data_IF_085137107412
#
_entry.id   IF_085137107412
#
_cell.length_a   1.000
_cell.length_b   1.000
_cell.length_c   1.000
_cell.angle_alpha   90.00
_cell.angle_beta   90.00
_cell.angle_gamma   90.00
#
_symmetry.space_group_name_H-M   'P 1'
#
loop_
_entity.id
_entity.type
_entity.pdbx_description
1 polymer ?
#
# COMPACT_ATOMS: atom_id res chain seq x y z
N UNK A 1 21.95 -0.61 -3.32
CA UNK A 1 22.57 0.27 -2.46
C UNK A 1 23.26 0.94 -3.84
N UNK A 2 23.78 0.90 -5.01
CA UNK A 2 24.42 1.25 -5.70
C UNK A 2 23.07 2.16 -7.02
N UNK A 3 21.79 2.52 -6.28
CA UNK A 3 21.18 3.02 -6.88
C UNK A 3 20.83 4.56 -6.04
N UNK A 4 21.47 5.04 -5.67
CA UNK A 4 21.64 6.32 -4.96
C UNK A 4 22.63 6.81 -5.04
N UNK A 5 23.88 6.45 -5.70
CA UNK A 5 24.78 7.39 -6.17
C UNK A 5 24.71 8.98 -6.79
N UNK A 6 23.75 8.81 -7.53
CA UNK A 6 23.83 10.24 -8.12
C UNK A 6 22.54 10.83 -7.21
N UNK A 7 22.51 10.95 -5.88
CA UNK A 7 21.48 12.20 -5.35
C UNK A 7 21.64 13.18 -5.34
N UNK A 8 20.90 14.26 -5.95
CA UNK A 8 21.01 15.69 -6.02
C UNK A 8 20.84 15.89 -4.05
N UNK A 9 22.27 17.15 -3.32
CA UNK A 9 21.72 17.99 -2.44
C UNK A 9 20.72 18.52 -2.29
N UNK A 10 20.06 17.51 -1.20
CA UNK A 10 18.90 18.29 -1.05
C UNK A 10 18.95 18.84 0.19
N UNK A 11 19.48 20.63 0.59
CA UNK A 11 19.20 21.14 1.49
C UNK A 11 18.16 20.43 1.96
N UNK A 12 17.83 20.75 3.74
CA UNK A 12 16.55 20.42 4.18
C UNK A 12 16.00 19.16 3.94
N UNK A 13 16.38 18.01 3.63
CA UNK A 13 15.67 16.96 3.49
C UNK A 13 16.67 15.72 4.32
N UNK A 14 15.86 14.58 5.10
CA UNK A 14 16.54 13.64 5.69
C UNK A 14 16.05 12.11 4.95
N UNK A 15 16.89 11.57 4.31
CA UNK A 15 16.30 10.47 3.78
C UNK A 15 17.29 9.43 4.50
N UNK A 16 16.52 8.80 5.35
CA UNK A 16 16.65 8.01 6.13
C UNK A 16 16.48 6.21 5.74
N UNK A 17 17.47 5.68 5.52
CA UNK A 17 16.68 4.20 5.58
C UNK A 17 17.50 3.13 6.55
N UNK A 18 16.17 2.33 6.81
CA UNK A 18 16.42 1.02 8.05
C UNK A 18 16.27 -0.07 7.19
N UNK A 19 17.70 -0.57 7.33
CA UNK A 19 17.86 -1.63 6.84
C UNK A 19 17.96 -2.83 7.61
N UNK A 20 17.10 -4.02 7.61
CA UNK A 20 17.18 -5.41 8.59
C UNK A 20 17.26 -6.57 7.40
N UNK A 21 17.95 -6.92 7.80
CA UNK A 21 18.16 -8.65 7.59
C UNK A 21 18.00 -9.72 9.05
N UNK A 22 18.26 -11.23 8.64
CA UNK A 22 18.36 -11.77 9.95
C UNK A 22 19.30 -11.87 11.09
N UNK A 23 19.75 -11.42 10.15
CA UNK A 23 21.18 -11.32 11.78
C UNK A 23 21.86 -9.53 11.82
N UNK A 24 20.94 -8.50 11.30
CA UNK A 24 21.51 -7.54 11.79
C UNK A 24 20.49 -6.27 11.20
N UNK A 25 20.30 -5.13 11.96
CA UNK A 25 19.99 -3.87 11.98
C UNK A 25 20.32 -2.85 11.98
N UNK A 26 19.94 -1.95 10.89
CA UNK A 26 21.52 -0.71 10.75
C UNK A 26 20.21 0.11 10.01
N UNK A 27 20.61 1.54 10.67
CA UNK A 27 19.65 3.19 10.12
C UNK A 27 20.92 3.47 9.55
N UNK A 28 20.93 3.62 7.79
CA UNK A 28 21.15 4.53 7.27
C UNK A 28 21.33 6.36 6.76
N UNK A 29 21.35 7.18 6.83
CA UNK A 29 21.20 8.43 6.14
C UNK A 29 22.29 8.65 4.99
N UNK A 30 21.01 8.99 3.92
CA UNK A 30 21.58 9.10 2.61
C UNK A 30 22.43 11.03 2.60
N UNK A 31 23.75 10.73 2.22
CA UNK A 31 24.57 12.33 2.11
C UNK A 31 25.23 12.14 1.15
N UNK A 32 25.65 13.47 0.45
CA UNK A 32 26.44 13.64 -0.80
C UNK A 32 27.61 13.08 -0.89
N UNK A 33 27.91 11.98 -0.02
CA UNK A 33 28.96 10.84 -0.72
C UNK A 33 28.37 9.59 -0.20
N UNK A 34 27.04 9.33 -0.21
CA UNK A 34 25.90 8.18 -0.04
C UNK A 34 25.99 7.80 1.59
N UNK A 35 25.24 6.55 1.58
CA UNK A 35 24.76 6.21 2.54
C UNK A 35 26.02 5.92 3.84
N UNK A 36 25.27 6.69 4.63
CA UNK A 36 26.26 6.66 5.59
C UNK A 36 25.56 5.96 6.92
N UNK A 37 26.05 4.92 7.67
CA UNK A 37 25.74 4.06 9.11
C UNK A 37 25.76 5.09 10.12
N UNK A 38 24.68 5.75 10.70
CA UNK A 38 24.51 6.47 11.51
C UNK A 38 23.95 5.40 12.83
N UNK A 39 23.33 4.45 12.52
CA UNK A 39 23.04 3.70 13.86
C UNK A 39 22.93 2.08 13.68
N UNK A 40 23.42 1.32 14.41
CA UNK A 40 23.60 -0.42 14.58
C UNK A 40 22.54 -0.70 15.44
N UNK A 41 21.39 -1.56 15.81
CA UNK A 41 20.80 -1.92 16.19
C UNK A 41 21.26 -3.19 16.51
N UNK A 42 21.57 -4.13 16.42
CA UNK A 42 22.08 -5.35 16.13
C UNK A 42 20.86 -6.58 15.86
N UNK A 43 21.04 -8.01 16.33
CA UNK A 43 19.80 -8.20 15.87
C UNK A 43 18.70 -8.25 16.37
N UNK A 44 17.81 -7.35 15.84
CA UNK A 44 16.50 -7.18 16.52
C UNK A 44 15.55 -7.43 15.50
N UNK A 45 14.27 -7.98 15.95
CA UNK A 45 12.97 -8.22 14.55
C UNK A 45 12.14 -6.89 14.41
N UNK A 46 12.90 -6.68 13.40
CA UNK A 46 11.91 -5.28 12.32
C UNK A 46 10.22 -5.74 12.34
N UNK A 47 9.81 -6.56 12.36
CA UNK A 47 8.68 -6.99 12.35
C UNK A 47 7.70 -7.44 13.86
N UNK A 48 8.28 -6.52 14.87
CA UNK A 48 7.70 -6.58 16.00
C UNK A 48 6.93 -5.25 15.51
N UNK A 49 6.20 -5.08 16.32
CA UNK A 49 5.15 -3.30 16.75
C UNK A 49 5.67 -2.53 17.33
N UNK A 50 6.36 -3.13 18.56
CA UNK A 50 6.67 -1.90 19.55
C UNK A 50 8.14 -1.62 19.08
N UNK A 51 8.99 -2.35 18.88
CA UNK A 51 10.35 -2.34 17.77
C UNK A 51 10.30 -1.30 16.69
N UNK A 52 9.25 -1.54 15.99
CA UNK A 52 9.16 -0.52 14.85
C UNK A 52 8.56 0.85 14.81
N UNK A 53 7.07 0.48 15.75
CA UNK A 53 7.10 1.83 16.59
C UNK A 53 8.03 3.04 17.47
N UNK A 54 9.31 2.37 18.41
CA UNK A 54 9.78 2.79 18.51
C UNK A 54 11.22 2.99 17.90
N UNK A 55 11.43 2.69 16.65
CA UNK A 55 12.81 3.08 15.68
C UNK A 55 11.95 4.45 15.38
N UNK A 56 10.37 4.09 14.68
CA UNK A 56 9.81 5.70 13.77
C UNK A 56 10.03 6.27 14.32
N UNK A 57 9.39 6.57 16.01
CA UNK A 57 9.01 7.56 17.04
C UNK A 57 10.83 8.21 17.32
N UNK A 58 11.24 7.40 17.77
CA UNK A 58 13.31 8.35 17.61
C UNK A 58 13.65 8.51 16.19
N UNK A 59 13.29 7.95 15.29
CA UNK A 59 13.67 8.71 13.87
C UNK A 59 12.70 10.06 13.93
N UNK A 60 11.43 10.01 14.10
CA UNK A 60 11.05 11.20 14.03
C UNK A 60 11.21 12.45 15.17
N UNK A 61 11.86 12.17 16.11
CA UNK A 61 12.25 12.84 17.17
C UNK A 61 13.55 13.28 16.71
N UNK A 62 14.28 12.57 16.52
CA UNK A 62 15.81 12.86 16.00
C UNK A 62 15.92 13.71 14.72
N UNK A 63 15.33 13.82 13.83
CA UNK A 63 15.38 14.68 12.53
C UNK A 63 13.23 14.75 12.40
N UNK A 64 13.21 16.15 13.18
CA UNK A 64 11.91 16.86 13.23
C UNK A 64 11.83 17.43 11.58
N UNK A 65 10.33 17.05 11.22
CA UNK A 65 10.20 17.92 9.65
C UNK A 65 8.74 18.23 9.41
N UNK A 66 8.79 19.72 8.39
CA UNK A 66 7.25 19.66 8.08
C UNK A 66 6.39 18.45 7.69
N UNK A 67 7.45 18.23 6.69
CA UNK A 67 6.49 16.93 5.88
C UNK A 67 7.32 15.53 6.19
N UNK A 68 6.68 14.53 6.26
CA UNK A 68 7.29 12.89 6.89
C UNK A 68 6.62 12.76 5.94
N UNK A 69 7.30 11.35 5.03
CA UNK A 69 6.64 10.31 4.53
C UNK A 69 7.24 8.86 4.96
N UNK A 70 6.79 7.87 4.73
CA UNK A 70 7.09 6.24 5.11
C UNK A 70 7.01 5.48 3.97
N UNK A 71 8.06 5.33 3.63
CA UNK A 71 8.43 4.21 2.45
C UNK A 71 8.35 2.83 3.50
N UNK A 72 7.26 1.95 2.97
CA UNK A 72 7.91 0.65 3.26
C UNK A 72 7.39 -0.68 2.22
N UNK A 73 8.81 -1.14 2.08
CA UNK A 73 9.23 -1.89 1.46
C UNK A 73 9.34 -3.50 1.86
N UNK A 74 8.31 -4.14 1.21
CA UNK A 74 8.81 -5.71 1.42
C UNK A 74 8.02 -6.74 0.87
N UNK A 75 7.96 -7.99 0.86
CA UNK A 75 6.72 -8.31 0.74
C UNK A 75 5.52 -8.59 1.42
N UNK A 76 4.37 -8.53 0.59
CA UNK A 76 3.01 -8.54 1.53
C UNK A 76 1.80 -8.91 0.39
N UNK A 77 0.62 -9.44 1.17
CA UNK A 77 -0.44 -10.15 0.75
C UNK A 77 -1.47 -9.58 0.88
N UNK A 78 -1.98 -7.75 1.02
CA UNK A 78 -3.18 -7.32 0.96
C UNK A 78 -3.50 -7.73 2.76
N UNK A 79 -4.65 -7.98 2.68
CA UNK A 79 -5.55 -7.70 3.92
C UNK A 79 -5.35 -9.78 4.58
N UNK A 80 -5.08 -10.28 3.75
CA UNK A 80 -5.12 -11.71 3.82
C UNK A 80 -4.67 -12.22 5.19
N UNK A 81 -4.55 -12.96 6.09
CA UNK A 81 -4.28 -13.32 7.25
C UNK A 81 -3.06 -13.98 7.51
N UNK A 82 -2.14 -14.67 8.21
CA UNK A 82 -1.25 -14.69 8.23
C UNK A 82 -0.86 -16.40 7.90
N UNK A 83 -1.86 -17.12 8.24
CA UNK A 83 -2.07 -18.58 8.56
C UNK A 83 -2.86 -19.24 7.43
N UNK A 84 -3.05 -18.31 6.42
CA UNK A 84 -3.87 -18.58 4.83
C UNK A 84 -2.97 -19.06 3.79
N UNK A 85 -2.32 -20.24 3.49
CA UNK A 85 -1.07 -20.58 2.75
C UNK A 85 0.13 -20.40 2.69
N UNK A 86 0.84 -20.27 3.70
CA UNK A 86 2.04 -20.25 4.22
C UNK A 86 2.12 -18.45 4.63
N UNK A 87 0.88 -17.64 4.10
CA UNK A 87 0.92 -16.42 3.67
C UNK A 87 1.57 -15.26 5.09
N UNK A 88 2.18 -14.30 4.07
CA UNK A 88 2.72 -12.76 4.82
C UNK A 88 1.94 -12.13 5.00
N UNK A 89 1.05 -11.38 5.77
CA UNK A 89 0.44 -10.18 5.49
C UNK A 89 1.70 -9.14 5.27
N UNK A 90 2.54 -9.05 5.68
CA UNK A 90 3.61 -7.97 5.98
C UNK A 90 4.66 -8.53 5.89
N UNK A 91 5.66 -8.05 5.11
CA UNK A 91 7.50 -8.74 5.72
C UNK A 91 7.42 -10.42 6.08
N UNK A 92 8.93 -10.41 5.73
CA UNK A 92 9.36 -11.33 6.12
C UNK A 92 10.61 -11.54 6.99
N UNK A 93 10.88 -11.84 7.69
CA UNK A 93 12.10 -11.98 9.19
C UNK A 93 12.18 -12.87 9.89
N UNK A 94 13.06 -14.07 9.30
CA UNK A 94 13.17 -15.37 10.37
C UNK A 94 11.75 -15.93 10.30
N UNK A 95 11.22 -16.11 9.29
CA UNK A 95 9.64 -16.94 9.68
C UNK A 95 8.72 -15.70 9.66
N UNK A 96 9.05 -15.21 10.39
CA UNK A 96 8.14 -13.89 11.04
C UNK A 96 7.60 -12.77 10.12
N UNK A 97 6.60 -12.60 10.61
CA UNK A 97 5.34 -11.87 9.46
C UNK A 97 4.62 -10.74 10.40
N UNK A 98 4.27 -9.61 9.94
CA UNK A 98 3.68 -8.54 10.59
C UNK A 98 2.28 -8.55 10.16
N UNK A 99 0.73 -9.06 10.62
CA UNK A 99 -0.08 -8.66 10.12
C UNK A 99 -0.87 -6.68 10.05
N UNK A 100 -1.76 -6.96 8.88
CA UNK A 100 -1.75 -5.22 8.71
C UNK A 100 -2.38 -4.52 10.14
N UNK A 101 -3.18 -4.88 11.10
CA UNK A 101 -3.66 -4.33 12.17
C UNK A 101 -2.06 -3.82 12.84
N UNK A 102 -1.59 -4.81 12.82
CA UNK A 102 -0.07 -5.05 14.16
C UNK A 102 0.69 -3.91 12.80
N UNK A 103 0.76 -3.74 11.82
CA UNK A 103 1.23 -2.64 11.25
C UNK A 103 1.28 -1.56 11.32
N UNK A 104 -0.38 -1.44 11.16
CA UNK A 104 -1.15 -0.01 11.45
C UNK A 104 -1.09 0.48 12.72
N UNK A 105 -1.08 -0.33 13.95
CA UNK A 105 -0.63 -0.01 15.21
C UNK A 105 0.94 0.08 16.06
N UNK A 106 1.76 0.03 15.00
CA UNK A 106 3.05 0.28 14.92
C UNK A 106 3.38 1.69 14.72
N UNK A 107 2.85 2.53 13.83
CA UNK A 107 2.28 3.86 13.38
C UNK A 107 1.80 4.81 14.65
N UNK A 108 2.81 5.38 15.51
CA UNK A 108 1.67 5.93 16.50
C UNK A 108 1.15 7.67 16.02
N UNK A 109 2.16 7.98 15.16
CA UNK A 109 2.03 9.24 14.27
C UNK A 109 1.38 9.06 13.24
N UNK A 110 0.75 10.33 12.28
CA UNK A 110 0.48 10.46 10.99
C UNK A 110 1.77 10.86 10.04
N UNK A 111 1.75 10.60 8.17
CA UNK A 111 3.06 10.52 8.02
C UNK A 111 1.57 11.65 6.71
N UNK A 112 3.21 12.52 5.89
CA UNK A 112 2.22 12.97 4.93
C UNK A 112 1.72 12.38 3.81
N UNK A 113 2.58 10.75 3.62
CA UNK A 113 2.17 10.14 3.20
C UNK A 113 2.87 9.15 3.27
N UNK A 114 1.99 7.46 2.82
CA UNK A 114 2.75 6.86 3.28
C UNK A 114 2.81 6.02 1.59
N UNK A 115 4.34 5.41 0.92
CA UNK A 115 4.24 4.22 -0.09
C UNK A 115 4.43 3.03 0.42
N UNK A 116 3.45 1.91 0.00
CA UNK A 116 3.71 1.04 -0.06
C UNK A 116 4.37 0.61 -1.18
N UNK A 117 6.07 0.01 -1.06
CA UNK A 117 6.70 -0.78 -2.29
C UNK A 117 6.21 -2.51 -2.42
N UNK A 118 5.01 -2.91 -2.24
CA UNK A 118 4.90 -4.10 -1.56
C UNK A 118 3.57 -4.24 -2.74
N UNK A 119 3.35 -6.12 -2.95
CA UNK A 119 2.29 -6.14 -3.42
C UNK A 119 0.92 -6.36 -2.54
N UNK A 120 -0.12 -6.37 -3.82
CA UNK A 120 -1.70 -6.22 -2.91
C UNK A 120 -1.65 -5.11 -1.84
N UNK A 121 -1.45 -4.32 -1.52
CA UNK A 121 -1.67 -3.28 -0.95
C UNK A 121 -2.23 -2.30 -1.44
N UNK A 122 -3.02 -1.89 -2.58
CA UNK A 122 -4.15 -0.92 -2.87
C UNK A 122 -5.46 -1.81 -2.50
N UNK A 123 -5.98 -2.21 -1.63
CA UNK A 123 -7.25 -2.71 -1.72
C UNK A 123 -7.82 -2.04 0.05
N UNK A 124 -9.04 -1.83 0.09
CA UNK A 124 -9.97 -1.11 0.51
C UNK A 124 -10.08 -1.25 2.04
N UNK A 125 -9.48 -2.80 2.33
CA UNK A 125 -9.28 -3.58 3.41
C UNK A 125 -8.01 -2.66 4.48
N UNK A 126 -6.93 -3.17 3.39
CA UNK A 126 -6.07 -2.34 3.91
C UNK A 126 -5.78 -0.41 4.34
N UNK A 127 -6.00 -0.34 3.55
CA UNK A 127 -6.97 1.10 3.81
C UNK A 127 -7.39 1.90 5.11
N UNK A 128 -8.71 1.04 5.00
CA UNK A 128 -9.28 1.31 6.63
C UNK A 128 -8.34 1.21 7.38
N UNK A 129 -7.48 0.52 7.70
CA UNK A 129 -6.31 0.41 8.98
C UNK A 129 -5.12 1.70 9.12
N UNK A 130 -5.12 2.30 7.47
CA UNK A 130 -4.38 3.42 7.69
C UNK A 130 -4.89 4.76 7.34
N UNK A 131 -6.68 4.93 7.63
CA UNK A 131 -7.18 5.88 7.24
C UNK A 131 -6.88 6.96 7.91
N UNK A 132 -6.11 7.36 9.37
CA UNK A 132 -5.51 8.19 10.85
C UNK A 132 -4.20 7.96 9.89
N UNK A 133 -3.35 7.02 9.43
CA UNK A 133 -2.11 6.98 9.52
C UNK A 133 -1.36 7.90 8.15
N UNK A 134 -1.67 7.93 7.48
CA UNK A 134 -1.36 9.22 6.27
C UNK A 134 -2.48 10.32 5.30
N UNK A 135 -2.19 10.91 5.06
CA UNK A 135 -2.91 11.65 4.20
C UNK A 135 -2.94 11.24 3.23
N UNK A 136 -2.04 10.58 2.54
CA UNK A 136 -1.94 10.40 0.68
C UNK A 136 -1.36 8.82 0.89
N UNK A 137 -2.13 7.62 0.71
CA UNK A 137 -1.59 6.24 0.31
C UNK A 137 -0.98 5.93 -1.44
N UNK A 138 -0.19 5.33 -2.01
CA UNK A 138 0.43 5.13 -2.74
C UNK A 138 0.85 3.85 -2.83
N UNK A 139 0.05 3.11 -3.41
CA UNK A 139 0.23 1.49 -3.58
C UNK A 139 -0.42 1.01 -4.60
N UNK A 140 0.05 -0.58 -4.91
CA UNK A 140 -0.58 -1.58 -5.93
C UNK A 140 -1.47 -2.40 -5.34
N UNK A 141 -2.64 -3.25 -5.82
CA UNK A 141 -3.27 -3.62 -6.44
C UNK A 141 -3.49 -4.95 -6.85
N UNK A 142 -1.67 -5.53 -7.26
CA UNK A 142 -1.58 -6.57 -7.43
C UNK A 142 -0.04 -6.55 -7.00
N UNK A 143 0.88 -7.53 -7.93
CA UNK A 143 2.10 -7.62 -7.71
C UNK A 143 3.07 -6.65 -8.19
N UNK A 144 4.08 -6.11 -7.35
CA UNK A 144 5.52 -5.37 -7.38
C UNK A 144 6.60 -6.00 -8.06
N UNK A 145 6.64 -5.49 -9.28
CA UNK A 145 8.25 -6.50 -9.58
C UNK A 145 9.22 -6.50 -8.63
N UNK A 146 10.30 -7.47 -8.78
CA UNK A 146 11.55 -7.09 -7.64
C UNK A 146 12.32 -5.83 -7.45
N UNK A 147 12.08 -5.26 -8.53
CA UNK A 147 12.51 -3.83 -8.84
C UNK A 147 12.22 -2.74 -8.06
N UNK A 148 10.63 -2.78 -7.36
CA UNK A 148 10.16 -2.03 -6.69
C UNK A 148 9.32 -1.19 -7.19
N UNK A 149 8.73 -0.44 -6.66
CA UNK A 149 7.81 1.23 -7.03
C UNK A 149 9.29 2.30 -6.96
N UNK A 150 9.97 2.17 -5.77
CA UNK A 150 10.70 3.36 -5.53
C UNK A 150 12.33 3.31 -6.19
N UNK A 151 12.65 4.31 -7.01
CA UNK A 151 14.49 4.06 -7.26
C UNK A 151 15.19 5.61 -6.78
N UNK A 152 16.17 5.58 -7.43
CA UNK A 152 16.91 7.09 -7.57
C UNK A 152 16.36 8.19 -8.15
N UNK A 153 15.22 7.95 -9.13
CA UNK A 153 14.27 8.87 -9.81
C UNK A 153 12.81 9.37 -9.38
N UNK A 154 11.96 8.02 -8.21
CA UNK A 154 11.62 8.26 -7.72
C UNK A 154 11.47 9.17 -6.36
N UNK A 155 12.51 8.46 -6.17
CA UNK A 155 13.25 9.41 -4.38
C UNK A 155 13.51 10.88 -5.17
N UNK A 156 14.25 11.35 -6.09
CA UNK A 156 14.36 12.98 -6.47
C UNK A 156 13.26 13.52 -6.73
N UNK A 157 11.84 12.60 -7.23
CA UNK A 157 10.57 13.53 -7.51
C UNK A 157 10.39 13.82 -6.02
N UNK A 158 10.22 12.73 -5.43
CA UNK A 158 9.68 12.91 -3.67
C UNK A 158 10.38 14.28 -3.21
N UNK A 159 11.08 14.58 -3.57
CA UNK A 159 12.46 15.73 -2.32
C UNK A 159 12.30 17.05 -3.41
N UNK A 160 11.39 16.64 -4.54
CA UNK A 160 11.11 18.16 -5.16
C UNK A 160 10.47 18.90 -4.99
N UNK A 161 10.45 20.58 -5.51
CA UNK A 161 9.72 21.69 -5.14
C UNK A 161 8.17 21.63 -5.52
N UNK A 162 7.84 20.65 -6.32
CA UNK A 162 6.30 20.09 -7.11
C UNK A 162 5.79 20.30 -5.43
N UNK A 163 4.31 20.37 -5.69
CA UNK A 163 3.21 20.04 -5.04
C UNK A 163 2.97 18.73 -3.79
N UNK A 164 2.69 18.45 -3.09
CA UNK A 164 3.08 16.43 -2.78
C UNK A 164 2.45 16.14 -3.46
N UNK A 165 0.97 15.95 -3.31
CA UNK A 165 0.12 15.24 -4.18
C UNK A 165 0.40 15.32 -5.63
N UNK A 166 1.35 16.34 -6.36
CA UNK A 166 1.99 16.00 -7.92
C UNK A 166 3.35 15.13 -7.60
N UNK A 167 4.23 15.07 -6.30
CA UNK A 167 5.10 14.61 -6.67
C UNK A 167 4.55 12.94 -6.20
N UNK A 168 3.83 13.05 -5.91
CA UNK A 168 3.51 11.27 -5.72
C UNK A 168 2.64 10.58 -6.81
N UNK A 169 2.23 11.75 -7.69
CA UNK A 169 1.39 11.28 -9.14
C UNK A 169 2.54 10.96 -9.94
N UNK A 170 3.78 11.61 -9.85
CA UNK A 170 4.80 11.43 -10.82
C UNK A 170 5.60 10.15 -10.63
N UNK A 171 5.73 10.16 -9.52
CA UNK A 171 5.98 8.78 -8.60
C UNK A 171 5.33 7.74 -9.57
N UNK A 172 4.06 7.50 -9.31
CA UNK A 172 3.21 6.75 -10.13
C UNK A 172 3.11 6.49 -11.26
N UNK A 173 3.46 7.47 -12.39
CA UNK A 173 3.56 7.68 -13.80
C UNK A 173 5.56 7.05 -13.82
N UNK A 174 6.16 7.32 -13.28
CA UNK A 174 7.32 6.77 -13.77
C UNK A 174 7.68 5.21 -13.58
N UNK A 175 6.80 4.91 -12.10
CA UNK A 175 6.49 3.21 -11.57
C UNK A 175 6.20 2.18 -12.94
N UNK A 176 5.28 2.83 -13.54
CA UNK A 176 4.10 2.52 -15.05
C UNK A 176 5.11 2.77 -16.13
N UNK A 177 6.03 3.87 -16.67
CA UNK A 177 6.86 3.77 -17.66
C UNK A 177 8.21 3.19 -17.34
N UNK A 178 8.77 2.89 -15.96
CA UNK A 178 9.85 2.22 -16.12
C UNK A 178 9.10 0.39 -16.28
N UNK A 179 8.36 0.00 -15.91
CA UNK A 179 7.87 -1.17 -16.73
C UNK A 179 7.74 -1.17 -17.75
N UNK A 180 6.92 -0.79 -18.44
CA UNK A 180 6.50 -0.46 -19.89
C UNK A 180 8.19 -0.14 -20.90
N UNK A 181 9.05 0.78 -20.48
CA UNK A 181 10.05 0.68 -20.96
C UNK A 181 10.88 -0.92 -21.13
N UNK A 182 10.79 -1.59 -19.57
CA UNK A 182 11.11 -2.95 -19.67
C UNK A 182 10.66 -4.06 -20.51
N UNK A 183 9.07 -4.01 -21.21
CA UNK A 183 8.51 -4.83 -21.36
C UNK A 183 8.21 -5.38 -20.69
N UNK A 184 7.43 -5.56 -19.72
CA UNK A 184 7.40 -5.98 -18.52
C UNK A 184 5.90 -6.94 -18.93
N UNK A 185 6.32 -8.37 -19.06
CA UNK A 185 5.05 -9.21 -18.80
C UNK A 185 3.78 -8.94 -18.23
N UNK A 186 3.76 -8.91 -17.39
CA UNK A 186 3.11 -8.75 -15.73
C UNK A 186 2.28 -7.20 -15.82
N UNK A 187 0.66 -7.55 -15.78
CA UNK A 187 -0.01 -6.40 -15.41
C UNK A 187 0.64 -5.55 -14.20
N UNK A 188 0.79 -4.34 -14.51
CA UNK A 188 1.52 -3.46 -13.38
C UNK A 188 0.09 -2.45 -13.45
N UNK A 189 0.19 -2.28 -12.16
CA UNK A 189 -1.21 -1.03 -11.53
C UNK A 189 -1.00 -0.71 -10.32
N UNK A 190 -1.16 0.63 -10.43
CA UNK A 190 -0.89 1.73 -9.18
C UNK A 190 -1.65 2.78 -8.93
N UNK A 191 -2.22 2.64 -7.45
CA UNK A 191 -2.82 3.97 -7.23
C UNK A 191 -2.62 4.91 -5.99
N UNK A 192 -2.92 6.48 -6.50
CA UNK A 192 -2.77 7.47 -5.19
C UNK A 192 -3.98 7.52 -4.44
N UNK A 193 -4.10 7.12 -3.03
CA UNK A 193 -5.53 7.17 -2.58
C UNK A 193 -5.27 8.89 -1.50
N UNK A 194 -6.56 9.56 -1.67
CA UNK A 194 -6.94 10.21 -0.49
C UNK A 194 -7.74 10.26 0.54
N UNK A 195 -6.82 9.73 1.51
CA UNK A 195 -7.36 9.41 2.95
C UNK A 195 -8.22 10.27 3.38
N UNK A 196 -8.57 11.49 3.30
CA UNK A 196 -8.76 12.77 3.18
C UNK A 196 -10.82 12.26 3.12
N UNK A 197 -10.65 11.98 2.32
CA UNK A 197 -12.25 11.35 1.50
C UNK A 197 -12.61 10.00 2.09
N UNK A 198 -11.89 8.98 3.13
CA UNK A 198 -12.29 7.92 3.22
C UNK A 198 -13.54 8.53 4.08
N UNK A 199 -13.84 8.64 4.64
CA UNK A 199 -15.38 9.02 5.13
C UNK A 199 -16.67 9.17 4.77
N UNK A 200 -16.29 9.97 3.56
CA UNK A 200 -17.18 9.88 2.44
C UNK A 200 -17.79 8.51 2.02
N UNK A 201 -16.41 7.73 1.36
CA UNK A 201 -16.65 6.84 0.89
C UNK A 201 -17.07 5.42 1.82
N UNK A 202 -16.94 5.76 3.33
CA UNK A 202 -17.43 4.60 4.04
C UNK A 202 -19.06 5.07 4.22
N UNK A 203 -19.37 6.26 4.38
CA UNK A 203 -20.49 6.28 4.38
C UNK A 203 -21.32 6.03 3.49
N UNK A 204 -20.76 6.12 1.75
CA UNK A 204 -21.53 5.95 0.54
C UNK A 204 -21.47 4.39 0.78
N UNK A 205 -20.59 3.72 1.79
CA UNK A 205 -20.99 2.28 1.39
C UNK A 205 -21.73 1.73 2.33
N UNK A 206 -22.05 2.05 3.67
CA UNK A 206 -22.73 2.16 4.83
C UNK A 206 -24.19 1.72 3.66
N UNK A 207 -24.87 2.77 3.07
CA UNK A 207 -25.99 2.80 2.99
C UNK A 207 -26.29 2.46 1.42
N UNK A 208 -25.34 1.60 0.98
CA UNK A 208 -25.61 0.73 -0.47
C UNK A 208 -26.45 -0.44 -0.13
N UNK A 209 -27.71 -0.82 -1.00
CA UNK A 209 -28.52 -1.30 -0.57
C UNK A 209 -27.47 -3.41 -1.34
N UNK A 210 -28.22 -3.72 -0.65
CA UNK A 210 -27.67 -5.61 -1.06
C UNK A 210 -26.98 -5.51 -2.50
N UNK A 211 -25.91 -6.14 -2.73
CA UNK A 211 -25.81 -6.02 -4.49
C UNK A 211 -25.88 -7.65 -4.85
N UNK A 212 -26.57 -7.47 -6.17
CA UNK A 212 -26.52 -8.40 -6.85
C UNK A 212 -25.04 -8.80 -8.04
N UNK A 213 -24.45 -9.99 -7.69
CA UNK A 213 -23.36 -10.04 -8.83
C UNK A 213 -23.54 -10.72 -9.63
N UNK A 214 -22.62 -10.28 -10.30
CA UNK A 214 -22.73 -10.86 -12.06
C UNK A 214 -20.83 -11.20 -12.02
N UNK A 215 -20.11 -12.22 -11.59
CA UNK A 215 -19.02 -12.51 -11.35
C UNK A 215 -18.46 -12.19 -12.42
N UNK A 216 -18.44 -12.73 -13.31
CA UNK A 216 -18.03 -12.20 -15.19
C UNK A 216 -18.34 -10.77 -15.49
N UNK A 217 -18.84 -10.17 -14.94
CA UNK A 217 -18.24 -8.37 -15.23
C UNK A 217 -17.54 -7.88 -14.65
N UNK A 218 -17.09 -8.77 -13.36
CA UNK A 218 -15.84 -7.93 -12.91
C UNK A 218 -14.39 -7.82 -13.17
N UNK A 219 -14.04 -7.17 -12.98
CA UNK A 219 -12.39 -7.21 -13.14
C UNK A 219 -11.68 -7.88 -11.45
N UNK A 220 -11.32 -8.81 -12.18
CA UNK A 220 -9.74 -9.50 -11.10
C UNK A 220 -8.53 -9.41 -10.91
N UNK A 221 -8.13 -8.84 -9.81
CA UNK A 221 -6.94 -8.80 -10.30
C UNK A 221 -5.92 -10.49 -9.34
N UNK A 222 -5.57 -11.03 -10.38
CA UNK A 222 -4.91 -12.22 -10.31
C UNK A 222 -4.26 -12.11 -9.08
N UNK A 223 -4.66 -13.35 -8.25
CA UNK A 223 -3.68 -13.92 -7.02
C UNK A 223 -4.18 -15.80 -6.92
N UNK A 224 -2.76 -16.37 -7.59
CA UNK A 224 -2.53 -17.51 -7.66
C UNK A 224 -3.79 -18.16 -8.28
N UNK A 225 -4.35 -19.34 -7.90
CA UNK A 225 -5.95 -19.74 -8.52
C UNK A 225 -6.79 -19.17 -8.19
N UNK A 226 -7.27 -17.97 -6.92
CA UNK A 226 -8.55 -17.87 -6.26
C UNK A 226 -8.80 -16.49 -6.45
N UNK A 227 -9.82 -16.03 -6.85
CA UNK A 227 -10.39 -14.46 -7.16
C UNK A 227 -10.90 -14.02 -5.46
N UNK A 228 -9.82 -13.36 -5.14
CA UNK A 228 -9.93 -12.99 -3.90
C UNK A 228 -9.98 -11.19 -4.02
N UNK A 229 -9.70 -10.25 -4.63
CA UNK A 229 -9.23 -9.03 -5.13
C UNK A 229 -9.51 -8.58 -6.23
N UNK A 230 -10.93 -8.15 -6.28
CA UNK A 230 -12.18 -7.73 -7.31
C UNK A 230 -11.75 -6.31 -7.41
N UNK A 231 -11.65 -5.67 -8.75
CA UNK A 231 -11.77 -4.10 -8.76
C UNK A 231 -13.05 -3.40 -8.17
N UNK A 232 -12.99 -2.53 -7.18
CA UNK A 232 -13.81 -2.06 -6.36
C UNK A 232 -15.10 -1.28 -7.11
N UNK A 233 -14.47 -0.64 -8.20
CA UNK A 233 -15.24 0.52 -9.45
C UNK A 233 -15.95 -0.15 -10.25
N UNK A 234 -14.79 -0.96 -10.61
CA UNK A 234 -15.97 -2.53 -11.44
C UNK A 234 -17.37 -2.82 -10.90
N UNK A 235 -16.99 -3.34 -9.40
CA UNK A 235 -18.12 -3.43 -8.89
C UNK A 235 -19.16 -2.82 -8.39
N UNK A 236 -18.90 -1.26 -8.22
CA UNK A 236 -19.59 -0.65 -8.10
C UNK A 236 -20.80 -0.41 -9.60
N UNK A 237 -19.99 0.00 -9.84
CA UNK A 237 -20.66 0.34 -11.60
C UNK A 237 -21.32 -0.65 -11.68
N UNK A 238 -21.18 -2.01 -11.94
CA UNK A 238 -21.94 -3.16 -12.31
C UNK A 238 -23.42 -3.43 -11.17
N UNK A 239 -23.22 -2.82 -10.38
CA UNK A 239 -24.52 -2.84 -8.95
C UNK A 239 -24.83 -1.20 -9.43
N UNK A 240 -24.42 -0.71 -10.71
CA UNK A 240 -25.41 0.83 -10.53
C UNK A 240 -25.29 1.80 -9.66
N UNK A 241 -24.06 1.65 -8.58
CA UNK A 241 -23.73 2.24 -7.38
C UNK A 241 -23.23 3.66 -8.22
N UNK A 242 -23.27 5.35 -7.86
CA UNK A 242 -22.71 6.01 -8.36
C UNK A 242 -21.39 6.43 -7.44
N UNK A 243 -20.28 6.20 -8.55
CA UNK A 243 -19.06 6.01 -7.78
C UNK A 243 -18.30 7.62 -7.70
N UNK A 244 -18.88 8.58 -7.95
CA UNK A 244 -18.17 10.08 -8.03
C UNK A 244 -17.42 10.64 -6.96
N UNK A 245 -18.17 9.73 -5.46
CA UNK A 245 -17.01 9.68 -4.28
C UNK A 245 -15.28 8.78 -4.13
N UNK A 246 -15.57 7.84 -4.66
CA UNK A 246 -14.63 6.99 -5.12
C UNK A 246 -13.69 7.52 -6.49
N UNK A 247 -13.71 8.00 -7.29
CA UNK A 247 -12.94 8.66 -8.07
C UNK A 247 -12.39 10.05 -7.61
N UNK A 248 -12.63 10.88 -6.45
CA UNK A 248 -12.10 11.49 -5.31
C UNK A 248 -11.59 11.03 -4.69
N UNK A 249 -11.96 10.15 -4.13
CA UNK A 249 -10.70 9.00 -3.28
C UNK A 249 -9.26 8.53 -4.03
N UNK A 250 -9.82 7.97 -5.16
CA UNK A 250 -8.41 7.70 -6.40
C UNK A 250 -8.25 8.81 -7.03
N UNK A 251 -7.38 9.58 -6.78
CA UNK A 251 -6.93 10.69 -6.99
C UNK A 251 -5.95 10.48 -8.28
N UNK A 252 -5.11 9.79 -8.29
CA UNK A 252 -4.54 9.01 -9.24
C UNK A 252 -4.51 7.46 -9.61
N UNK A 253 -4.37 7.01 -10.58
CA UNK A 253 -4.65 5.58 -11.17
C UNK A 253 -4.06 5.54 -12.19
N UNK A 254 -3.16 4.61 -13.04
CA UNK A 254 -2.62 4.16 -14.20
C UNK A 254 -2.23 2.58 -14.08
N UNK A 255 -2.21 1.64 -15.00
CA UNK A 255 -2.18 0.37 -15.63
C UNK A 255 -1.39 0.58 -16.89
N UNK A 256 -0.41 -0.54 -16.80
CA UNK A 256 0.19 -1.52 -18.55
C UNK A 256 -0.24 -1.42 -19.35
N UNK A 257 -1.66 -2.30 -19.12
CA UNK A 257 -2.23 -2.99 -20.35
C UNK A 257 -3.75 -2.04 -20.72
N UNK A 258 -3.50 -0.93 -20.47
CA UNK A 258 -4.58 0.15 -20.45
C UNK A 258 -6.25 -1.05 -20.07
N UNK A 259 -6.22 -1.44 -19.63
CA UNK A 259 -7.47 -2.68 -19.18
C UNK A 259 -8.24 -1.83 -18.68
N UNK A 260 -9.19 -1.25 -19.25
CA UNK A 260 -10.45 -0.48 -18.83
C UNK A 260 -11.15 -0.15 -17.77
N UNK A 261 -11.43 -2.02 -17.15
CA UNK A 261 -11.70 -2.22 -15.94
C UNK A 261 -10.91 -2.31 -14.70
N UNK A 262 -9.49 -1.99 -14.82
CA UNK A 262 -8.74 -1.57 -13.99
C UNK A 262 -8.69 -0.16 -13.13
N UNK A 263 -9.17 -0.21 -12.34
CA UNK A 263 -9.47 1.34 -11.53
C UNK A 263 -8.31 1.20 -10.03
N UNK A 264 -7.85 0.50 -9.84
CA UNK A 264 -6.64 0.84 -9.01
C UNK A 264 -7.08 0.44 -7.39
N UNK A 265 -7.98 0.27 -7.25
CA UNK A 265 -7.85 -0.42 -6.02
C UNK A 265 -9.25 -1.38 -5.81
N UNK A 266 -9.06 -2.94 -5.08
CA UNK A 266 -9.37 -3.88 -4.70
C UNK A 266 -10.38 -3.67 -3.83
N UNK A 267 -11.27 -4.91 -3.48
CA UNK A 267 -11.70 -5.11 -2.35
C UNK A 267 -12.28 -6.52 -2.66
N UNK A 268 -12.43 -7.41 -1.48
CA UNK A 268 -12.98 -8.63 -1.21
C UNK A 268 -14.85 -8.84 -1.83
N UNK A 269 -14.32 -9.46 -2.62
CA UNK A 269 -16.08 -9.90 -2.80
C UNK A 269 -16.52 -11.50 -2.87
N UNK A 270 -17.37 -11.83 -1.85
CA UNK A 270 -17.72 -13.39 -1.28
C UNK A 270 -18.06 -14.05 -2.77
N UNK A 271 -17.76 -15.01 -3.39
CA UNK A 271 -17.45 -16.08 -4.03
C UNK A 271 -17.94 -17.51 -3.51
N UNK A 272 -18.51 -18.22 -4.14
CA UNK A 272 -18.13 -20.28 -4.01
C UNK A 272 -16.66 -20.57 -4.09
N UNK A 273 -16.08 -20.21 -4.63
CA UNK A 273 -14.53 -20.08 -4.59
C UNK A 273 -13.25 -19.57 -3.51
N UNK A 274 -13.53 -18.61 -2.70
CA UNK A 274 -13.15 -18.31 -1.64
C UNK A 274 -14.12 -18.25 -0.38
N UNK A 275 -14.63 -19.04 0.05
CA UNK A 275 -15.63 -19.05 1.37
C UNK A 275 -14.74 -19.47 2.76
N UNK A 276 -13.62 -19.80 2.18
CA UNK A 276 -12.92 -20.60 3.85
C UNK A 276 -11.99 -18.73 3.99
N UNK A 277 -12.09 -17.75 3.16
CA UNK A 277 -11.69 -16.17 3.32
C UNK A 277 -12.88 -15.39 4.13
N UNK A 278 -14.11 -15.71 4.36
CA UNK A 278 -14.56 -15.34 4.51
C UNK A 278 -14.84 -14.92 5.87
N UNK A 279 -14.62 -15.96 6.94
CA UNK A 279 -14.31 -16.09 8.25
C UNK A 279 -13.20 -14.91 8.85
N UNK A 280 -11.68 -15.45 7.69
CA UNK A 280 -10.75 -13.74 8.47
C UNK A 280 -11.18 -12.66 7.89
N UNK A 281 -11.97 -12.38 6.99
CA UNK A 281 -12.54 -11.24 6.22
C UNK A 281 -13.73 -10.52 7.23
N UNK A 282 -14.46 -11.61 8.24
CA UNK A 282 -15.52 -10.56 9.42
C UNK A 282 -14.31 -9.88 10.30
N UNK A 283 -13.45 -10.09 10.35
CA UNK A 283 -12.75 -9.32 11.19
C UNK A 283 -12.30 -8.39 10.75
N UNK A 284 -11.60 -8.22 9.47
CA UNK A 284 -11.22 -6.57 9.16
C UNK A 284 -12.40 -5.32 9.41
N UNK A 285 -11.47 -4.58 9.53
CA UNK A 285 -11.84 -2.85 9.95
C UNK A 285 -12.86 -2.84 8.62
N UNK A 286 -13.12 -2.70 7.76
CA UNK A 286 -13.55 -2.43 6.55
C UNK A 286 -14.93 -2.94 6.55
N UNK A 287 -14.91 -4.48 7.07
CA UNK A 287 -16.33 -5.09 7.30
C UNK A 287 -16.93 -4.93 8.15
N UNK A 288 -16.27 -4.29 9.39
CA UNK A 288 -17.39 -3.81 10.58
C UNK A 288 -17.36 -2.65 10.56
N UNK A 289 -17.04 -1.89 9.99
CA UNK A 289 -17.12 -0.43 9.64
C UNK A 289 -18.37 -0.39 8.47
N UNK A 290 -18.64 -1.23 7.67
CA UNK A 290 -19.52 -1.13 6.48
C UNK A 290 -20.51 -2.02 6.57
N UNK A 291 -20.62 -3.08 7.32
CA UNK A 291 -20.93 -4.52 7.03
C UNK A 291 -21.07 -5.25 5.87
N UNK A 292 -19.62 -5.28 5.23
CA UNK A 292 -19.65 -5.25 3.90
C UNK A 292 -19.63 -6.91 3.36
N UNK A 293 -19.68 -7.69 4.01
CA UNK A 293 -20.16 -9.34 3.71
C UNK A 293 -21.92 -9.14 3.61
N UNK A 294 -22.86 -8.14 4.67
CA UNK A 294 -24.02 -8.58 4.52
C UNK A 294 -24.76 -7.61 3.29
N UNK A 295 -23.55 -6.96 2.43
CA UNK A 295 -23.95 -6.39 1.50
C UNK A 295 -24.57 -7.86 0.18
N UNK A 296 -24.07 -8.97 0.43
CA UNK A 296 -23.87 -9.88 -0.71
C UNK A 296 -24.76 -11.15 -0.31
N UNK A 297 -25.96 -10.97 -1.19
CA UNK A 297 -27.31 -12.53 -0.96
C UNK A 297 -25.39 -13.66 -1.15
N UNK A 298 -26.20 -14.47 0.65
CA UNK A 298 -25.55 -15.58 0.36
C UNK A 298 -26.60 -16.96 0.19
#
# INVERSE_FOLDING_TARGET
>A
MKQFEDFPDAENVNLLFVWATPDEMKLFRLEQDGLICIKEYGKINPLNSETMSCIISNLRHSFPSKETGLILWSHALGWLPNDFLSSRSFGLANGKTMSIPQLAMSLKDSFNYIIFDACYMANIEVVAYFQQKCHYLLASPIIVPTDGIIDSVSTKTLVSSLPLKERLIEVGRHYLHKYEERECKNHISISLIDLSQYSNVRKLCREIPRLEINETNLFVYKFRYIDIFFDWVTLMKSAKIDTSHINDFIVFHGNSEQEERDYGLSVFVPTSSNVDYQYAYKQTVWNTEVNWLDKFKC
#
